data_IF_359121734563
#
_entry.id   IF_359121734563
#
_cell.length_a   1.000
_cell.length_b   1.000
_cell.length_c   1.000
_cell.angle_alpha   90.00
_cell.angle_beta   90.00
_cell.angle_gamma   90.00
#
_symmetry.space_group_name_H-M   'P 1'
#
loop_
_entity.id
_entity.type
_entity.pdbx_description
1 polymer ?
#
# COMPACT_ATOMS: atom_id res chain seq x y z
N UNK A 1 -15.64 -24.84 -29.59
CA UNK A 1 -15.53 -23.01 -28.76
C UNK A 1 -13.76 -23.94 -28.12
N UNK A 2 -12.89 -23.07 -27.60
CA UNK A 2 -11.65 -22.82 -27.05
C UNK A 2 -12.18 -22.10 -26.17
N UNK A 3 -13.00 -22.55 -24.71
CA UNK A 3 -12.68 -21.32 -23.86
C UNK A 3 -11.26 -20.94 -23.46
N UNK A 4 -11.02 -20.08 -23.45
CA UNK A 4 -9.46 -18.83 -22.72
C UNK A 4 -9.85 -19.97 -21.41
N UNK A 5 -8.43 -20.09 -20.92
CA UNK A 5 -9.01 -20.61 -19.39
C UNK A 5 -8.19 -19.26 -18.86
N UNK A 6 -8.28 -19.06 -17.11
CA UNK A 6 -8.28 -17.64 -16.90
C UNK A 6 -6.60 -17.18 -17.09
N UNK A 7 -5.86 -19.24 -17.00
CA UNK A 7 -4.23 -19.05 -17.43
C UNK A 7 -4.10 -18.48 -18.62
N UNK A 8 -4.94 -17.83 -19.63
CA UNK A 8 -4.43 -17.68 -20.98
C UNK A 8 -4.30 -15.79 -21.17
N UNK A 9 -4.96 -15.45 -19.83
CA UNK A 9 -5.02 -14.08 -20.27
C UNK A 9 -3.62 -13.47 -19.21
N UNK A 10 -3.15 -12.32 -20.33
CA UNK A 10 -1.65 -11.59 -19.93
C UNK A 10 -1.98 -10.66 -19.30
N UNK A 11 -1.71 -9.81 -18.28
CA UNK A 11 -1.45 -8.69 -17.59
C UNK A 11 -1.80 -7.19 -19.02
N UNK A 12 -1.11 -7.36 -20.08
CA UNK A 12 -1.88 -6.31 -20.94
C UNK A 12 -3.32 -6.45 -21.57
N UNK A 13 -4.04 -7.74 -21.61
CA UNK A 13 -5.49 -7.76 -21.56
C UNK A 13 -6.32 -7.00 -20.20
N UNK A 14 -5.51 -6.70 -19.03
CA UNK A 14 -6.41 -5.73 -17.90
C UNK A 14 -5.87 -4.31 -17.91
N UNK A 15 -5.09 -3.59 -18.78
CA UNK A 15 -4.70 -2.53 -18.95
C UNK A 15 -5.22 -1.99 -20.04
N UNK A 16 -5.85 -0.79 -19.97
CA UNK A 16 -6.60 0.42 -21.28
C UNK A 16 -5.32 1.14 -21.94
N UNK A 17 -3.93 0.41 -21.66
CA UNK A 17 -3.23 1.52 -22.22
C UNK A 17 -2.18 0.12 -22.44
N UNK A 18 -0.79 0.84 -23.25
CA UNK A 18 0.39 0.12 -23.70
C UNK A 18 1.14 0.14 -22.25
N UNK A 19 2.06 -0.92 -22.03
CA UNK A 19 2.82 -0.67 -21.19
C UNK A 19 4.15 0.75 -21.20
N UNK A 20 4.41 1.55 -22.34
CA UNK A 20 5.46 2.35 -22.46
C UNK A 20 4.16 3.60 -21.60
N UNK A 21 2.90 3.68 -22.13
CA UNK A 21 2.42 4.60 -21.78
C UNK A 21 1.93 4.88 -20.14
N UNK A 22 2.15 3.52 -19.68
CA UNK A 22 1.87 3.61 -17.75
C UNK A 22 2.77 4.03 -17.49
N UNK A 23 4.32 3.53 -18.02
CA UNK A 23 5.32 3.97 -17.20
C UNK A 23 5.70 5.57 -17.49
N UNK A 24 5.55 6.13 -18.67
CA UNK A 24 5.45 6.99 -18.58
C UNK A 24 4.33 8.57 -17.50
N UNK A 25 3.31 7.38 -17.61
CA UNK A 25 2.12 8.16 -16.46
C UNK A 25 3.01 8.10 -15.04
N UNK A 26 3.56 6.67 -14.65
CA UNK A 26 3.64 6.43 -13.60
C UNK A 26 5.18 7.71 -13.66
N UNK A 27 6.09 7.91 -14.04
CA UNK A 27 7.19 8.68 -14.08
C UNK A 27 7.01 10.14 -13.86
N UNK A 28 6.13 10.95 -14.66
CA UNK A 28 5.06 11.88 -14.45
C UNK A 28 4.85 12.17 -13.20
N UNK A 29 4.21 11.15 -12.84
CA UNK A 29 3.54 10.94 -11.22
C UNK A 29 5.22 11.12 -10.51
N UNK A 30 5.47 10.68 -10.42
CA UNK A 30 7.05 10.37 -9.77
C UNK A 30 7.24 12.13 -9.63
N UNK A 31 8.05 12.85 -10.43
CA UNK A 31 8.38 13.86 -10.83
C UNK A 31 7.55 15.03 -10.03
N UNK A 32 6.23 14.78 -10.37
CA UNK A 32 5.53 15.92 -9.88
C UNK A 32 5.19 15.42 -8.36
N UNK A 33 5.31 14.51 -7.58
CA UNK A 33 4.89 13.94 -6.64
C UNK A 33 5.83 14.07 -5.85
N UNK A 34 7.05 13.44 -6.03
CA UNK A 34 8.25 13.30 -5.16
C UNK A 34 8.35 14.12 -3.82
N UNK A 35 8.22 15.38 -3.39
CA UNK A 35 8.13 15.72 -1.89
C UNK A 35 7.44 15.50 -1.27
N UNK A 36 5.89 14.97 -1.93
CA UNK A 36 4.78 14.46 -1.33
C UNK A 36 5.32 13.13 -0.74
N UNK A 37 5.84 12.45 -1.47
CA UNK A 37 5.94 10.60 -1.17
C UNK A 37 6.89 10.80 -0.21
N UNK A 38 8.30 11.86 0.04
CA UNK A 38 8.91 11.38 1.24
C UNK A 38 8.73 12.44 2.08
N UNK A 39 7.62 13.51 2.52
CA UNK A 39 7.12 13.57 3.52
C UNK A 39 6.02 12.73 3.81
N UNK A 40 5.14 11.79 3.48
CA UNK A 40 4.34 10.83 4.00
C UNK A 40 5.16 9.63 4.12
N UNK A 41 6.87 9.26 3.40
CA UNK A 41 7.38 8.32 4.42
C UNK A 41 8.27 8.95 5.95
N UNK A 42 8.00 10.25 5.97
CA UNK A 42 8.70 10.75 7.57
C UNK A 42 7.38 10.74 8.15
N UNK A 43 6.25 11.00 7.79
CA UNK A 43 4.60 10.45 8.72
C UNK A 43 4.49 9.40 9.04
N UNK A 44 4.81 8.48 8.24
CA UNK A 44 4.68 6.73 8.52
C UNK A 44 5.81 6.20 9.33
N UNK A 45 6.90 6.71 8.63
CA UNK A 45 8.30 6.62 10.06
C UNK A 45 8.16 7.19 11.32
N UNK A 46 7.35 8.76 11.46
CA UNK A 46 7.04 9.09 12.86
C UNK A 46 6.01 8.78 13.24
N UNK A 47 5.00 8.10 12.58
CA UNK A 47 3.87 7.28 13.06
C UNK A 47 4.57 5.96 13.51
N UNK A 48 5.41 4.98 13.17
CA UNK A 48 5.89 4.06 13.66
C UNK A 48 6.41 4.12 15.04
N UNK A 49 7.29 5.14 15.09
CA UNK A 49 8.03 5.89 16.31
C UNK A 49 6.80 6.01 17.67
N UNK A 50 5.91 6.72 17.44
CA UNK A 50 4.88 7.21 18.20
C UNK A 50 3.20 6.51 18.43
N UNK A 51 3.32 5.34 17.54
CA UNK A 51 2.28 4.23 18.24
C UNK A 51 2.21 4.19 19.64
N UNK A 52 3.07 3.22 20.37
CA UNK A 52 2.96 3.04 21.84
C UNK A 52 2.59 4.47 22.67
N UNK A 53 3.23 5.54 22.80
CA UNK A 53 1.87 6.70 23.02
C UNK A 53 1.22 7.11 22.70
N UNK A 54 0.76 7.19 21.57
CA UNK A 54 -0.04 8.09 20.33
C UNK A 54 -0.59 7.52 19.65
N UNK A 55 -1.11 6.49 19.76
CA UNK A 55 -2.27 4.79 19.14
C UNK A 55 -2.99 5.91 17.91
N UNK A 56 -4.05 6.37 19.00
CA UNK A 56 -5.50 6.99 18.49
C UNK A 56 -4.87 7.73 17.12
N UNK A 57 -4.11 8.78 17.74
CA UNK A 57 -3.23 9.81 16.49
C UNK A 57 -2.97 8.89 15.86
N UNK A 58 -2.06 8.08 15.69
CA UNK A 58 -1.42 7.65 14.85
C UNK A 58 -2.53 6.95 13.81
N UNK A 59 -3.59 6.10 13.94
CA UNK A 59 -4.80 5.18 13.16
C UNK A 59 -5.25 6.27 12.67
N UNK A 60 -5.67 7.63 13.07
CA UNK A 60 -6.45 8.27 12.52
C UNK A 60 -5.14 9.15 11.22
N UNK A 61 -4.03 9.43 11.65
CA UNK A 61 -3.61 9.97 10.40
C UNK A 61 -2.90 8.97 9.48
N UNK A 62 -2.99 7.46 9.76
CA UNK A 62 -3.19 6.53 8.46
C UNK A 62 -4.09 5.69 8.04
N UNK A 63 -5.48 6.68 8.73
CA UNK A 63 -6.55 6.83 8.20
C UNK A 63 -6.61 7.60 6.69
N UNK A 64 -6.27 8.97 7.28
CA UNK A 64 -5.97 9.98 6.07
C UNK A 64 -5.12 9.63 5.07
N UNK A 65 -4.07 8.75 5.22
CA UNK A 65 -3.07 8.11 4.57
C UNK A 65 -4.13 7.21 3.13
N UNK A 66 -4.54 6.53 4.01
CA UNK A 66 -5.48 5.69 3.22
C UNK A 66 -6.08 6.38 2.14
N UNK A 67 -7.07 7.45 2.65
CA UNK A 67 -8.22 8.20 1.88
C UNK A 67 -7.08 9.33 0.44
N UNK A 68 -5.50 9.87 1.12
CA UNK A 68 -5.16 10.39 -0.02
C UNK A 68 -4.77 9.51 -1.04
N UNK A 69 -4.18 7.87 -0.65
CA UNK A 69 -3.48 7.14 -1.26
C UNK A 69 -4.69 6.87 -3.05
N UNK A 70 -6.15 6.42 -2.21
CA UNK A 70 -7.34 6.42 -3.08
C UNK A 70 -7.63 7.16 -3.76
N UNK A 71 -8.16 8.77 -3.53
CA UNK A 71 -8.09 9.58 -4.33
C UNK A 71 -7.17 10.06 -5.55
N UNK A 72 -5.47 10.15 -4.51
CA UNK A 72 -4.73 10.82 -5.49
C UNK A 72 -4.30 9.61 -6.64
N UNK A 73 -4.14 8.47 -5.80
CA UNK A 73 -3.06 7.25 -6.72
C UNK A 73 -3.95 6.50 -7.71
N UNK A 74 -5.29 5.90 -6.46
CA UNK A 74 -6.01 4.95 -7.50
C UNK A 74 -7.39 5.60 -8.28
N UNK A 75 -8.00 6.21 -8.12
CA UNK A 75 -8.52 6.91 -8.69
C UNK A 75 -8.63 8.07 -9.59
N UNK A 76 -7.21 9.02 -9.38
CA UNK A 76 -6.73 10.00 -10.27
C UNK A 76 -5.51 9.26 -11.27
N UNK A 77 -4.81 8.62 -11.02
CA UNK A 77 -3.59 8.23 -11.74
C UNK A 77 -3.86 6.53 -12.39
N UNK A 78 -4.12 5.38 -11.50
CA UNK A 78 -4.02 4.05 -11.41
C UNK A 78 -5.67 3.93 -12.46
N UNK A 79 -6.66 4.53 -12.00
CA UNK A 79 -8.48 4.78 -12.94
C UNK A 79 -7.71 5.02 -14.26
N UNK A 80 -7.59 5.88 -14.41
CA UNK A 80 -7.42 6.32 -15.65
C UNK A 80 -6.22 4.96 -16.47
N UNK A 81 -6.23 4.17 -16.22
CA UNK A 81 -5.13 3.18 -17.08
C UNK A 81 -5.53 2.32 -16.66
N UNK A 82 -6.19 1.72 -15.63
CA UNK A 82 -6.53 0.36 -15.18
C UNK A 82 -7.97 0.03 -14.67
N UNK A 83 -8.52 -0.57 -15.43
CA UNK A 83 -9.84 -0.16 -15.00
C UNK A 83 -10.84 -0.83 -13.82
N UNK A 84 -10.10 -1.99 -12.99
CA UNK A 84 -10.21 -1.72 -11.75
C UNK A 84 -9.32 -0.80 -10.39
N UNK A 85 -8.91 0.37 -11.34
CA UNK A 85 -8.35 1.56 -10.35
C UNK A 85 -9.60 2.32 -9.52
N UNK A 86 -11.07 2.54 -10.06
CA UNK A 86 -11.96 3.07 -9.00
C UNK A 86 -12.19 1.97 -8.63
N UNK A 87 -12.30 0.71 -8.72
CA UNK A 87 -12.61 -0.39 -7.45
C UNK A 87 -11.49 -0.68 -7.02
N UNK A 88 -10.33 -0.42 -6.72
CA UNK A 88 -9.40 -0.21 -5.94
C UNK A 88 -9.45 1.43 -4.78
N UNK A 89 -9.67 1.87 -5.54
CA UNK A 89 -9.93 3.63 -4.90
C UNK A 89 -10.83 3.14 -3.87
N UNK A 90 -12.44 2.47 -4.33
CA UNK A 90 -13.00 2.02 -3.13
C UNK A 90 -12.41 1.26 -1.71
N UNK A 91 -11.77 0.25 -2.16
CA UNK A 91 -11.37 -0.57 -1.41
C UNK A 91 -10.70 -0.22 -0.51
N UNK A 92 -9.36 1.13 -1.08
CA UNK A 92 -8.73 1.82 -0.10
C UNK A 92 -9.55 2.94 0.76
N UNK A 93 -10.51 3.32 0.23
CA UNK A 93 -11.23 4.19 1.30
C UNK A 93 -12.08 3.03 2.28
N UNK A 94 -12.38 1.93 1.85
CA UNK A 94 -13.23 0.87 2.93
C UNK A 94 -12.25 0.52 3.59
N UNK A 95 -10.82 0.66 4.02
CA UNK A 95 -10.18 0.32 4.63
C UNK A 95 -9.29 1.88 5.35
N UNK A 96 -9.36 2.68 5.04
CA UNK A 96 -9.54 3.95 5.72
C UNK A 96 -10.66 4.32 6.65
N UNK A 97 -11.70 3.73 6.42
CA UNK A 97 -12.63 3.76 7.81
C UNK A 97 -12.86 2.99 8.50
N UNK A 98 -12.14 1.64 7.93
CA UNK A 98 -12.52 0.51 9.21
C UNK A 98 -10.68 0.70 10.08
N UNK A 99 -9.82 1.37 9.52
CA UNK A 99 -9.10 2.03 10.14
C UNK A 99 -9.39 3.19 11.34
N UNK A 100 -10.55 4.02 10.86
CA UNK A 100 -10.83 4.86 11.57
C UNK A 100 -12.03 4.23 12.34
N UNK A 101 -12.58 3.33 12.22
CA UNK A 101 -13.96 2.83 13.39
C UNK A 101 -13.24 1.88 13.78
N UNK A 102 -11.85 1.35 13.67
CA UNK A 102 -11.12 0.53 15.02
C UNK A 102 -10.23 1.46 15.84
N UNK A 103 -10.47 2.92 15.24
CA UNK A 103 -9.92 3.54 16.75
C UNK A 103 -11.01 4.11 17.63
N UNK A 104 -11.97 4.08 17.12
CA UNK A 104 -13.51 4.34 17.79
C UNK A 104 -13.46 3.60 18.69
N UNK A 105 -13.29 2.24 18.12
CA UNK A 105 -13.72 1.01 19.05
C UNK A 105 -13.38 0.32 20.02
N UNK A 106 -11.71 0.26 19.80
CA UNK A 106 -10.98 -0.17 20.26
C UNK A 106 -10.51 0.54 22.12
N UNK A 107 -11.07 0.09 22.90
CA UNK A 107 -10.59 0.63 24.31
C UNK A 107 -9.35 0.45 24.51
N UNK A 108 -8.43 1.78 25.16
CA UNK A 108 -7.46 2.10 25.28
C UNK A 108 -6.86 1.24 26.54
N UNK A 109 -6.60 -0.15 26.58
CA UNK A 109 -6.08 -1.09 27.57
C UNK A 109 -4.71 -0.10 27.51
N UNK A 110 -4.20 0.85 28.36
CA UNK A 110 -3.10 1.09 29.04
C UNK A 110 -1.92 0.52 29.45
N UNK A 111 -2.28 -1.20 29.35
CA UNK A 111 -1.44 -1.99 30.36
C UNK A 111 -0.77 -3.00 29.08
N UNK A 112 -0.23 -2.92 28.14
CA UNK A 112 0.33 -3.89 26.97
C UNK A 112 1.71 -3.05 27.35
N UNK A 113 2.95 -3.26 27.85
CA UNK A 113 4.45 -2.91 27.73
C UNK A 113 5.17 -3.88 26.64
N UNK A 114 4.50 -2.81 25.41
CA UNK A 114 5.04 -3.99 24.38
C UNK A 114 6.32 -3.64 23.89
N UNK A 115 7.39 -4.67 24.14
CA UNK A 115 8.91 -4.42 24.04
C UNK A 115 9.09 -3.60 22.91
N UNK A 116 10.26 -2.57 22.96
CA UNK A 116 10.50 -1.53 22.58
C UNK A 116 11.49 -2.10 21.28
N UNK A 117 11.80 -3.54 21.39
CA UNK A 117 11.94 -4.58 20.35
C UNK A 117 11.12 -4.70 19.11
N UNK A 118 10.01 -4.58 19.23
CA UNK A 118 8.81 -4.98 18.07
C UNK A 118 8.77 -3.70 17.57
N UNK A 119 8.76 -2.54 17.68
CA UNK A 119 8.61 -1.19 17.26
C UNK A 119 9.65 -1.21 16.08
N UNK A 120 10.77 -1.47 16.76
CA UNK A 120 12.21 -1.56 15.69
C UNK A 120 12.01 -2.68 14.74
N UNK A 121 11.48 -3.44 14.97
CA UNK A 121 11.30 -4.37 14.23
C UNK A 121 10.37 -4.13 12.72
N UNK A 122 8.94 -3.35 12.83
CA UNK A 122 8.24 -2.80 12.51
C UNK A 122 8.91 -1.28 11.76
N UNK A 123 9.60 -0.94 12.00
CA UNK A 123 10.53 0.32 11.25
C UNK A 123 11.46 -0.33 10.10
N UNK A 124 11.85 -1.49 10.80
CA UNK A 124 13.22 -1.80 9.79
C UNK A 124 12.07 -2.69 8.97
N UNK A 125 11.09 -3.16 9.08
CA UNK A 125 10.20 -4.28 7.85
C UNK A 125 9.52 -3.15 6.72
N UNK A 126 8.95 -1.38 7.70
CA UNK A 126 8.54 -0.55 6.64
C UNK A 126 10.06 -0.14 5.92
N UNK A 127 11.07 0.02 6.43
CA UNK A 127 12.63 0.52 5.51
C UNK A 127 13.07 -0.96 4.90
N UNK A 128 13.01 -1.89 5.15
CA UNK A 128 13.23 -2.75 4.19
C UNK A 128 12.54 -3.31 2.96
N UNK A 129 11.31 -3.09 3.04
CA UNK A 129 10.41 -3.16 2.08
C UNK A 129 10.37 -2.15 1.09
N UNK A 130 10.56 -0.93 1.01
CA UNK A 130 10.78 -0.60 -0.06
C UNK A 130 11.71 -0.64 -0.96
N UNK A 131 12.92 -1.21 -0.61
CA UNK A 131 14.00 -1.71 -1.65
C UNK A 131 14.19 -2.95 -2.18
N UNK A 132 12.65 -3.16 -1.69
CA UNK A 132 12.88 -5.21 -2.16
C UNK A 132 11.99 -5.18 -3.52
N UNK A 133 11.07 -3.91 -3.70
CA UNK A 133 10.37 -3.92 -5.10
C UNK A 133 11.43 -3.82 -6.18
N UNK A 134 12.58 -3.18 -6.13
CA UNK A 134 13.58 -2.77 -7.36
C UNK A 134 14.16 -4.08 -7.14
N UNK A 135 14.65 -5.11 -6.33
CA UNK A 135 14.88 -6.65 -6.36
C UNK A 135 13.74 -7.47 -6.96
N UNK A 136 12.82 -7.08 -7.18
CA UNK A 136 11.71 -8.18 -7.74
C UNK A 136 11.27 -7.79 -9.39
N UNK A 137 11.26 -6.22 -9.25
CA UNK A 137 10.82 -6.05 -10.83
C UNK A 137 12.12 -5.62 -11.81
N UNK A 138 13.60 -5.65 -11.04
CA UNK A 138 14.44 -5.13 -11.99
C UNK A 138 14.52 -3.75 -12.20
N UNK A 139 13.85 -2.94 -12.03
CA UNK A 139 13.27 -1.64 -12.62
C UNK A 139 13.61 -0.71 -11.35
N UNK A 140 14.43 -0.53 -11.17
CA UNK A 140 15.08 1.09 -10.04
C UNK A 140 13.57 2.02 -10.05
N UNK A 141 13.20 2.61 -11.52
CA UNK A 141 12.35 4.02 -11.92
C UNK A 141 11.17 3.25 -11.29
N UNK A 142 10.78 1.95 -11.79
CA UNK A 142 9.38 1.83 -11.59
C UNK A 142 9.18 1.44 -9.97
N UNK A 143 9.87 0.41 -9.97
CA UNK A 143 9.66 0.53 -8.03
C UNK A 143 9.73 1.47 -7.17
N UNK A 144 10.70 2.86 -7.33
CA UNK A 144 10.49 3.88 -6.48
C UNK A 144 9.07 4.27 -6.40
N UNK A 145 8.06 4.25 -8.12
CA UNK A 145 6.94 4.76 -8.15
C UNK A 145 5.92 4.59 -7.06
N UNK A 146 6.17 2.28 -6.76
CA UNK A 146 5.33 2.24 -6.18
C UNK A 146 5.13 1.85 -4.59
N UNK A 147 6.91 2.08 -4.29
CA UNK A 147 7.52 1.48 -2.73
C UNK A 147 6.95 2.86 -1.95
N UNK A 148 7.26 3.80 -2.67
CA UNK A 148 7.53 5.55 -1.78
C UNK A 148 5.71 5.55 -1.17
N UNK A 149 4.79 4.83 -1.98
CA UNK A 149 3.60 5.43 -1.19
C UNK A 149 2.52 4.81 -1.40
N UNK A 150 1.58 3.64 -2.33
CA UNK A 150 1.34 2.62 -2.26
C UNK A 150 1.99 1.21 -1.02
N UNK A 151 3.09 1.01 -1.06
CA UNK A 151 3.33 -0.47 -0.63
C UNK A 151 4.20 0.29 0.48
N UNK A 152 4.72 1.45 0.77
CA UNK A 152 4.73 1.85 2.49
C UNK A 152 3.91 2.46 3.14
N UNK A 153 2.73 2.15 2.30
CA UNK A 153 1.22 2.45 3.49
C UNK A 153 0.40 1.52 3.70
N UNK A 154 1.06 0.22 2.83
CA UNK A 154 0.31 -0.99 2.85
C UNK A 154 1.15 -2.21 4.25
N UNK A 155 2.82 -1.86 3.97
CA UNK A 155 3.61 -2.28 5.26
C UNK A 155 3.14 -1.75 5.97
N UNK A 156 2.72 -0.12 6.16
CA UNK A 156 3.17 0.40 7.50
C UNK A 156 1.50 0.25 7.82
N UNK A 157 0.60 -0.08 7.59
CA UNK A 157 -0.82 -0.63 7.98
C UNK A 157 -0.88 -2.09 8.46
N UNK A 158 -0.10 -3.01 7.85
CA UNK A 158 0.48 -4.10 8.31
C UNK A 158 1.24 -4.29 9.80
N UNK A 159 2.27 -3.11 9.89
CA UNK A 159 2.82 -3.25 11.05
C UNK A 159 1.93 -2.47 11.97
N UNK A 160 1.10 -1.55 11.75
CA UNK A 160 0.82 -0.88 12.98
C UNK A 160 -0.76 -1.64 12.74
N UNK A 161 -1.34 -2.32 12.15
CA UNK A 161 -2.44 -3.67 12.66
C UNK A 161 -2.00 -4.67 13.30
N UNK A 162 -0.91 -4.90 12.96
CA UNK A 162 -0.24 -6.23 13.88
C UNK A 162 0.32 -5.57 15.34
N UNK A 163 0.80 -5.11 15.66
CA UNK A 163 1.23 -4.28 16.85
C UNK A 163 0.11 -3.56 17.51
N UNK A 164 -0.84 -3.44 16.90
CA UNK A 164 -1.71 -1.93 17.79
C UNK A 164 -3.24 -3.26 18.15
N UNK A 165 -3.32 -4.30 17.33
CA UNK A 165 -4.59 -4.84 17.45
C UNK A 165 -4.33 -6.58 18.37
N UNK A 166 -4.67 -6.87 19.46
CA UNK A 166 -4.80 -8.02 19.77
C UNK A 166 -5.27 -8.93 18.96
N UNK A 167 -4.79 -10.31 18.96
CA UNK A 167 -5.53 -11.07 18.36
C UNK A 167 -6.45 -11.33 18.20
N UNK A 168 -7.19 -11.14 16.93
CA UNK A 168 -8.85 -11.55 16.82
C UNK A 168 -9.27 -11.25 15.56
N UNK A 169 -10.55 -11.28 15.51
CA UNK A 169 -11.53 -10.96 14.18
C UNK A 169 -11.28 -9.51 13.17
N UNK A 170 -11.32 -8.45 14.24
CA UNK A 170 -10.64 -7.23 13.73
C UNK A 170 -9.14 -7.12 13.23
N UNK A 171 -8.27 -7.60 13.34
CA UNK A 171 -7.40 -7.95 13.26
C UNK A 171 -6.61 -8.40 11.85
N UNK A 172 -7.80 -9.41 11.80
CA UNK A 172 -7.60 -10.57 10.50
C UNK A 172 -8.29 -9.45 9.28
N UNK A 173 -9.66 -8.95 9.74
CA UNK A 173 -10.46 -7.95 8.77
C UNK A 173 -9.59 -6.70 8.53
N UNK A 174 -9.00 -6.03 9.11
CA UNK A 174 -7.57 -5.25 8.87
C UNK A 174 -6.69 -5.63 7.97
N UNK A 175 -6.58 -6.80 8.12
CA UNK A 175 -5.34 -7.07 7.05
C UNK A 175 -5.85 -7.36 6.02
N UNK A 176 -7.01 -7.56 5.72
CA UNK A 176 -7.54 -8.92 4.72
C UNK A 176 -7.12 -7.17 3.36
N UNK A 177 -7.55 -6.56 3.27
CA UNK A 177 -7.33 -5.26 2.51
C UNK A 177 -6.31 -4.79 2.19
N UNK A 178 -4.88 -4.69 2.95
CA UNK A 178 -4.07 -4.22 2.26
C UNK A 178 -2.79 -5.56 1.82
N UNK A 179 -3.40 -6.76 2.39
CA UNK A 179 -2.96 -7.77 1.72
C UNK A 179 -3.34 -8.18 0.36
N UNK A 180 -4.16 -8.13 -0.02
CA UNK A 180 -4.72 -7.98 -1.28
C UNK A 180 -4.51 -6.89 -2.33
N UNK A 181 -3.99 -5.39 -1.77
CA UNK A 181 -3.44 -4.70 -2.14
C UNK A 181 -2.12 -5.15 -2.85
N UNK A 182 -1.38 -5.72 -1.65
CA UNK A 182 0.13 -6.12 -2.29
C UNK A 182 0.49 -6.90 -3.06
N UNK A 183 -0.41 -8.28 -2.71
CA UNK A 183 -0.68 -9.40 -3.72
C UNK A 183 -1.04 -8.29 -5.27
N UNK A 184 -1.69 -7.62 -5.10
CA UNK A 184 -2.44 -6.73 -7.20
C UNK A 184 -1.04 -6.03 -7.06
N UNK A 185 -0.28 -5.53 -5.94
CA UNK A 185 1.18 -4.78 -6.93
C UNK A 185 1.97 -5.79 -6.81
N UNK A 186 2.49 -6.69 -6.55
CA UNK A 186 2.87 -7.97 -6.77
C UNK A 186 2.49 -8.39 -8.29
N UNK A 187 1.59 -9.01 -8.55
CA UNK A 187 0.98 -9.08 -9.78
C UNK A 187 1.59 -8.13 -11.36
N UNK A 188 1.17 -7.15 -10.65
CA UNK A 188 1.27 -6.09 -11.78
C UNK A 188 2.28 -5.87 -12.40
N UNK A 189 3.53 -5.74 -11.01
CA UNK A 189 4.99 -5.45 -11.26
C UNK A 189 5.34 -6.79 -11.84
N UNK A 190 5.07 -7.78 -11.76
CA UNK A 190 5.70 -9.13 -12.12
C UNK A 190 5.24 -9.06 -13.82
N UNK A 191 3.95 -8.78 -14.11
CA UNK A 191 3.62 -8.53 -15.27
C UNK A 191 3.91 -7.49 -16.31
N UNK A 192 4.39 -6.70 -15.82
CA UNK A 192 5.67 -5.33 -16.40
C UNK A 192 6.68 -5.60 -16.44
N UNK A 193 7.34 -6.70 -15.94
CA UNK A 193 8.43 -7.01 -16.32
C UNK A 193 8.53 -8.21 -17.34
N UNK A 194 7.81 -8.96 -16.82
CA UNK A 194 7.85 -10.05 -18.44
C UNK A 194 7.44 -9.52 -19.58
N UNK A 195 6.64 -8.73 -19.80
CA UNK A 195 6.47 -7.69 -20.98
C UNK A 195 7.36 -6.92 -21.47
N UNK A 196 8.27 -6.48 -20.65
CA UNK A 196 9.61 -5.73 -21.18
C UNK A 196 10.74 -6.35 -21.85
N UNK A 197 10.64 -7.85 -21.42
CA UNK A 197 11.98 -8.67 -21.63
C UNK A 197 11.54 -9.41 -23.27
N UNK A 198 10.21 -9.78 -23.73
CA UNK A 198 9.86 -10.22 -24.96
C UNK A 198 9.87 -9.41 -25.98
#
# INVERSE_FOLDING_TARGET
>A
MNWATIADYQLKDFMMVSVEVYEALHQAYLNENWPFQLIFLIVLAIQMAMIPRYRIPTLIVLSLVWIFLAWVYMAQTLGQVIWLGETLAWLCTAQALLILGSSILTKVDESDGTRPSMHLKALVFLIVSVPWEALISGQWSLSQSYGLGVLSSVSASIAITWLTLKSGKTRLILLIIPFALLLFQCFLLYGLYFNSVS
#
